data_IF_316202462302
#
_entry.id   IF_316202462302
#
_cell.length_a   1.000
_cell.length_b   1.000
_cell.length_c   1.000
_cell.angle_alpha   90.00
_cell.angle_beta   90.00
_cell.angle_gamma   90.00
#
_symmetry.space_group_name_H-M   'P 1'
#
loop_
_entity.id
_entity.type
_entity.pdbx_description
1 polymer ?
#
# COMPACT_ATOMS: atom_id res chain seq x y z
N UNK A 1 44.54 9.96 24.10
CA UNK A 1 44.21 8.91 24.09
C UNK A 1 42.98 8.51 23.72
N UNK A 2 42.24 8.36 25.01
CA UNK A 2 40.87 8.17 25.31
C UNK A 2 40.02 7.92 24.43
N UNK A 3 39.81 9.24 24.14
CA UNK A 3 38.80 9.93 22.74
C UNK A 3 38.64 9.01 22.01
N UNK A 4 40.18 8.71 21.44
CA UNK A 4 40.18 7.41 20.11
C UNK A 4 40.38 6.05 20.31
N UNK A 5 40.25 5.41 21.71
CA UNK A 5 39.47 4.29 22.64
C UNK A 5 38.46 4.24 22.53
N UNK A 6 37.44 5.30 23.07
CA UNK A 6 36.21 5.21 23.20
C UNK A 6 35.71 4.89 21.65
N UNK A 7 35.63 5.88 20.72
CA UNK A 7 35.64 5.48 19.26
C UNK A 7 35.86 4.48 19.07
N UNK A 8 36.92 3.48 18.92
CA UNK A 8 37.54 2.17 18.25
C UNK A 8 36.37 1.37 19.52
N UNK A 9 36.37 1.44 20.65
CA UNK A 9 35.20 0.35 21.54
C UNK A 9 33.69 0.33 20.41
N UNK A 10 33.05 2.01 20.52
CA UNK A 10 31.94 2.13 20.10
C UNK A 10 31.83 1.77 18.69
N UNK A 11 33.25 1.52 17.72
CA UNK A 11 32.70 1.09 16.62
C UNK A 11 32.74 -0.72 16.44
N UNK A 12 33.21 -1.11 17.35
CA UNK A 12 33.50 -2.52 17.79
C UNK A 12 32.42 -3.19 18.62
N UNK A 13 31.79 -2.01 19.26
CA UNK A 13 30.41 -2.28 20.32
C UNK A 13 29.16 -3.43 19.38
N UNK A 14 28.76 -3.84 19.94
CA UNK A 14 27.58 -4.65 18.91
C UNK A 14 26.18 -4.49 19.87
N UNK A 15 24.88 -3.65 19.14
CA UNK A 15 23.90 -3.69 19.58
C UNK A 15 23.16 -4.46 19.18
N UNK A 16 22.38 -5.76 20.07
CA UNK A 16 21.87 -6.44 20.22
C UNK A 16 19.96 -6.01 20.58
N UNK A 17 19.13 -6.24 19.71
CA UNK A 17 18.24 -5.68 19.08
C UNK A 17 17.01 -6.84 19.82
N UNK A 18 15.98 -6.66 20.78
CA UNK A 18 15.14 -7.94 21.33
C UNK A 18 13.91 -7.21 21.45
N UNK A 19 12.87 -7.66 21.01
CA UNK A 19 11.53 -7.44 20.90
C UNK A 19 10.97 -7.52 21.95
N UNK A 20 10.36 -6.79 22.59
CA UNK A 20 9.70 -6.58 24.07
C UNK A 20 8.88 -7.78 23.75
N UNK A 21 8.43 -8.42 25.49
CA UNK A 21 8.20 -9.26 25.15
C UNK A 21 6.06 -9.22 25.72
N UNK A 22 6.04 -7.53 26.26
CA UNK A 22 5.01 -7.30 26.81
C UNK A 22 4.44 -6.22 25.68
N UNK A 23 3.06 -7.40 25.03
CA UNK A 23 2.25 -6.79 23.94
C UNK A 23 1.50 -5.35 23.93
N UNK A 24 1.70 -4.90 25.03
CA UNK A 24 0.87 -3.44 25.47
C UNK A 24 1.75 -2.77 25.17
N UNK A 25 3.43 -2.69 25.32
CA UNK A 25 4.38 -1.94 25.39
C UNK A 25 5.18 -1.62 23.86
N UNK A 26 4.66 -3.10 23.20
CA UNK A 26 4.84 -3.24 21.55
C UNK A 26 4.01 -2.67 20.49
N UNK A 27 2.91 -2.67 21.05
CA UNK A 27 1.84 -1.70 20.18
C UNK A 27 1.92 -0.65 20.85
N UNK A 28 1.74 -0.07 21.77
CA UNK A 28 2.50 1.22 22.32
C UNK A 28 3.11 1.52 21.58
N UNK A 29 4.55 1.26 21.10
CA UNK A 29 5.68 1.35 20.86
C UNK A 29 5.93 1.40 19.40
N UNK A 30 4.83 0.67 18.37
CA UNK A 30 4.46 0.53 16.99
C UNK A 30 3.49 1.74 16.64
N UNK A 31 2.48 2.18 17.39
CA UNK A 31 1.69 3.09 17.30
C UNK A 31 2.50 4.56 17.56
N UNK A 32 3.25 4.84 18.08
CA UNK A 32 4.69 5.72 18.61
C UNK A 32 4.95 5.77 16.94
N UNK A 33 5.82 4.39 16.57
CA UNK A 33 6.76 4.45 15.52
C UNK A 33 5.55 5.43 14.42
N UNK A 34 4.49 4.77 13.92
CA UNK A 34 3.84 5.10 12.55
C UNK A 34 3.22 6.82 12.86
N UNK A 35 3.11 7.50 13.70
CA UNK A 35 2.80 8.85 14.18
C UNK A 35 4.37 9.56 13.94
N UNK A 36 5.75 9.03 14.06
CA UNK A 36 6.23 9.49 14.12
C UNK A 36 7.40 9.67 12.38
N UNK A 37 6.85 8.06 11.79
CA UNK A 37 7.40 8.15 10.34
C UNK A 37 6.02 9.59 9.55
N UNK A 38 4.69 9.41 10.05
CA UNK A 38 3.92 10.01 9.21
C UNK A 38 4.02 11.92 9.39
N UNK A 39 4.31 12.09 10.69
CA UNK A 39 4.39 13.56 11.14
C UNK A 39 5.70 14.24 11.49
N UNK A 40 6.49 13.37 11.58
CA UNK A 40 8.20 13.57 11.67
C UNK A 40 8.76 13.98 13.40
N UNK A 41 10.04 14.39 13.09
CA UNK A 41 10.64 14.08 14.46
C UNK A 41 9.87 15.22 15.34
N UNK A 42 9.74 16.23 14.78
CA UNK A 42 8.26 17.28 15.70
C UNK A 42 7.67 16.25 16.83
N UNK A 43 6.84 15.35 16.16
CA UNK A 43 6.13 14.88 17.01
C UNK A 43 6.20 13.72 18.10
N UNK A 44 7.45 13.48 17.95
CA UNK A 44 8.30 12.30 18.62
C UNK A 44 8.57 13.23 20.29
N UNK A 45 9.57 14.80 19.40
CA UNK A 45 9.51 15.78 20.99
C UNK A 45 8.15 15.93 21.44
N UNK A 46 7.43 16.26 20.88
CA UNK A 46 6.39 16.62 21.49
C UNK A 46 5.39 15.74 22.64
N UNK A 47 4.97 14.40 21.85
CA UNK A 47 5.26 13.18 22.74
C UNK A 47 5.89 13.26 24.01
N UNK A 48 7.37 13.32 23.91
CA UNK A 48 8.16 12.85 24.80
C UNK A 48 7.66 14.17 26.28
N UNK A 49 7.43 15.24 25.74
CA UNK A 49 7.02 16.74 26.58
C UNK A 49 5.90 16.16 27.07
N UNK A 50 4.84 16.01 26.36
CA UNK A 50 3.32 15.39 26.92
C UNK A 50 3.48 14.47 28.03
N UNK A 51 4.22 13.52 27.85
CA UNK A 51 3.86 12.15 28.63
C UNK A 51 5.48 11.51 29.57
N UNK A 52 6.34 12.59 29.53
CA UNK A 52 7.03 12.55 30.85
C UNK A 52 7.16 12.21 32.16
N UNK A 53 5.20 12.00 32.40
CA UNK A 53 5.44 11.47 34.06
C UNK A 53 4.31 10.04 33.32
N UNK A 54 4.13 9.62 32.28
CA UNK A 54 3.70 9.08 32.00
C UNK A 54 4.73 7.81 32.07
N UNK A 55 4.50 6.33 33.28
CA UNK A 55 5.62 5.25 33.02
C UNK A 55 5.40 4.29 31.89
N UNK A 56 4.15 4.54 30.77
CA UNK A 56 3.92 3.41 29.86
C UNK A 56 5.26 4.26 28.61
N UNK A 57 5.28 5.51 28.69
CA UNK A 57 6.16 6.39 27.51
C UNK A 57 7.69 6.56 27.83
N UNK A 58 8.05 5.78 29.06
CA UNK A 58 9.67 5.18 29.88
C UNK A 58 10.35 4.88 28.97
N UNK A 59 10.31 4.48 27.91
CA UNK A 59 10.86 3.54 26.53
C UNK A 59 11.20 5.16 25.81
N UNK A 60 10.48 5.87 25.64
CA UNK A 60 11.48 7.67 25.09
C UNK A 60 12.45 7.65 25.90
N UNK A 61 12.56 7.85 27.25
CA UNK A 61 13.50 8.51 27.60
C UNK A 61 14.34 7.62 28.51
N UNK A 62 14.49 5.79 28.36
CA UNK A 62 15.09 5.47 28.77
C UNK A 62 16.50 4.79 27.96
N UNK A 63 17.34 5.53 27.48
CA UNK A 63 18.28 4.96 26.28
C UNK A 63 18.62 3.42 26.36
N UNK A 64 19.15 3.01 27.56
CA UNK A 64 19.78 2.01 27.45
C UNK A 64 18.15 0.89 27.96
N UNK A 65 17.21 1.20 28.02
CA UNK A 65 16.22 0.03 27.89
C UNK A 65 16.17 -0.73 26.61
N UNK A 66 16.06 -2.66 26.78
CA UNK A 66 15.90 -3.05 25.63
C UNK A 66 14.52 -2.38 24.57
N UNK A 67 13.42 -2.05 25.44
CA UNK A 67 12.26 -0.87 24.38
C UNK A 67 12.75 0.53 24.14
N UNK A 68 13.87 0.90 24.04
CA UNK A 68 14.45 2.03 23.63
C UNK A 68 15.15 1.37 22.54
N UNK A 69 15.80 0.77 22.76
CA UNK A 69 16.87 -0.14 21.70
C UNK A 69 15.93 -0.21 20.26
N UNK A 70 15.08 -1.28 20.81
CA UNK A 70 13.84 -2.15 20.11
C UNK A 70 13.16 -0.83 18.86
N UNK A 71 12.57 -0.02 19.61
CA UNK A 71 11.86 1.14 19.41
C UNK A 71 12.57 2.11 18.23
N UNK A 72 14.02 2.45 18.22
CA UNK A 72 15.10 3.08 17.50
C UNK A 72 15.18 2.24 16.44
N UNK A 73 15.86 0.63 16.86
CA UNK A 73 15.76 0.01 15.44
C UNK A 73 14.61 -0.29 14.52
N UNK A 74 13.70 -0.21 15.28
CA UNK A 74 12.50 -0.41 14.25
C UNK A 74 11.72 1.07 13.14
N UNK A 75 12.22 2.10 13.96
CA UNK A 75 11.66 3.40 14.02
C UNK A 75 12.61 3.02 12.16
N UNK A 76 14.13 2.87 12.07
CA UNK A 76 15.08 2.93 11.53
C UNK A 76 14.85 1.92 10.34
N UNK A 77 14.07 0.73 10.58
CA UNK A 77 14.00 -0.22 10.00
C UNK A 77 12.59 -0.20 8.77
N UNK A 78 11.65 0.91 9.62
CA UNK A 78 10.59 1.11 8.55
C UNK A 78 11.13 2.44 7.95
N UNK A 79 11.79 3.36 8.26
CA UNK A 79 12.45 4.55 6.95
C UNK A 79 13.24 4.04 6.14
N UNK A 80 13.77 2.44 6.33
CA UNK A 80 14.30 1.97 5.17
C UNK A 80 13.56 1.25 3.92
N UNK A 81 12.56 1.17 4.41
CA UNK A 81 11.46 0.74 3.84
C UNK A 81 11.03 -0.69 3.95
N UNK A 82 11.53 -1.38 4.80
CA UNK A 82 11.03 -2.56 5.48
C UNK A 82 9.44 -2.93 6.36
N UNK A 83 8.80 -3.71 6.36
CA UNK A 83 7.91 -3.74 6.52
C UNK A 83 7.58 -4.29 8.19
N UNK A 84 6.51 -4.25 8.66
CA UNK A 84 5.56 -4.25 10.00
C UNK A 84 6.61 -5.76 10.07
N UNK A 85 6.18 -6.53 9.63
CA UNK A 85 6.86 -7.95 9.91
C UNK A 85 7.68 -8.80 9.09
N UNK A 86 8.03 -8.09 8.24
CA UNK A 86 8.76 -8.67 7.46
C UNK A 86 10.90 -7.11 7.79
N UNK A 87 11.45 -8.00 8.54
CA UNK A 87 12.94 -6.87 7.95
C UNK A 87 14.04 -7.59 7.82
N UNK A 88 15.59 -6.68 6.95
CA UNK A 88 16.42 -7.08 7.21
C UNK A 88 17.15 -7.51 8.26
N UNK A 89 17.38 -9.01 8.63
CA UNK A 89 17.97 -9.90 10.09
C UNK A 89 20.19 -9.42 9.80
N UNK A 90 20.02 -9.01 8.70
CA UNK A 90 21.67 -9.00 8.44
C UNK A 90 22.36 -7.94 9.68
N UNK A 91 23.39 -7.65 10.16
CA UNK A 91 24.16 -7.04 10.57
C UNK A 91 24.26 -5.59 10.00
N UNK A 92 24.28 -4.72 10.23
CA UNK A 92 24.46 -3.69 9.85
C UNK A 92 24.90 -2.12 10.67
N UNK A 93 24.95 -0.79 10.45
CA UNK A 93 25.79 0.75 11.43
C UNK A 93 24.34 1.28 10.72
N UNK A 94 23.88 1.51 11.41
CA UNK A 94 22.68 2.83 11.68
C UNK A 94 23.42 4.51 11.43
N UNK A 95 25.21 4.45 12.29
CA UNK A 95 25.36 5.64 11.67
C UNK A 95 27.23 5.25 11.36
N UNK A 96 27.51 5.66 10.87
CA UNK A 96 29.58 6.03 9.70
C UNK A 96 29.99 6.02 11.38
N UNK A 97 31.09 5.55 11.66
CA UNK A 97 32.21 5.06 13.06
C UNK A 97 30.64 4.47 14.32
N UNK A 98 29.89 4.36 14.08
CA UNK A 98 28.60 3.12 15.00
C UNK A 98 28.85 2.10 15.19
N UNK A 99 28.13 1.65 16.43
CA UNK A 99 28.58 0.68 17.00
C UNK A 99 27.82 -0.69 15.75
N UNK A 100 27.49 -1.73 15.92
CA UNK A 100 27.05 -2.52 14.80
C UNK A 100 25.63 -3.09 15.14
N UNK A 101 24.74 -2.96 14.89
CA UNK A 101 23.01 -3.52 14.95
C UNK A 101 22.70 -4.65 14.83
N UNK A 102 22.03 -5.74 15.23
CA UNK A 102 22.10 -7.21 15.39
C UNK A 102 20.67 -7.18 15.28
N UNK A 103 19.55 -6.57 14.31
CA UNK A 103 18.14 -7.19 14.27
C UNK A 103 17.85 -8.10 14.93
N UNK A 104 16.49 -8.44 15.85
CA UNK A 104 15.77 -9.05 16.27
C UNK A 104 15.78 -10.16 15.25
N UNK A 105 16.01 -11.45 15.54
CA UNK A 105 15.21 -12.77 14.18
C UNK A 105 14.06 -12.78 14.36
N UNK A 106 13.76 -13.20 12.90
CA UNK A 106 12.30 -13.29 12.40
C UNK A 106 12.17 -15.01 13.26
N UNK A 107 10.64 -14.78 14.21
CA UNK A 107 10.38 -16.32 14.92
C UNK A 107 9.50 -16.99 14.16
N UNK A 108 9.62 -18.01 13.41
CA UNK A 108 8.75 -18.54 12.07
C UNK A 108 7.20 -19.15 12.88
N UNK A 109 6.70 -18.55 14.11
CA UNK A 109 6.04 -19.14 14.80
C UNK A 109 5.11 -18.11 15.00
N UNK A 110 5.52 -16.55 14.95
CA UNK A 110 4.90 -15.53 15.15
C UNK A 110 4.28 -14.85 13.74
N UNK A 111 5.30 -15.06 12.43
CA UNK A 111 4.56 -15.25 11.60
C UNK A 111 3.18 -15.91 10.83
N UNK A 112 2.78 -15.52 10.71
CA UNK A 112 1.22 -16.50 10.44
C UNK A 112 1.54 -17.15 9.44
N UNK A 113 0.62 -17.94 9.10
CA UNK A 113 0.80 -19.08 7.64
C UNK A 113 1.76 -17.93 6.90
N UNK A 114 2.66 -18.54 6.22
CA UNK A 114 3.82 -17.79 5.46
C UNK A 114 2.52 -17.02 3.91
N UNK A 115 2.92 -15.80 3.70
CA UNK A 115 2.07 -15.56 2.74
C UNK A 115 2.01 -16.24 1.34
N UNK A 116 3.11 -17.33 0.84
CA UNK A 116 2.74 -18.00 -0.05
C UNK A 116 1.69 -19.66 0.28
N UNK A 117 1.50 -19.68 1.22
CA UNK A 117 0.97 -20.63 2.01
C UNK A 117 -0.79 -20.02 2.46
N UNK A 118 -0.67 -18.50 2.50
CA UNK A 118 -2.29 -18.17 2.56
C UNK A 118 -2.66 -18.03 1.40
N UNK A 119 -3.85 -19.33 1.29
CA UNK A 119 -4.73 -18.92 0.17
C UNK A 119 -5.42 -18.06 0.86
N UNK A 120 -5.44 -16.99 0.12
CA UNK A 120 -6.53 -15.96 0.16
C UNK A 120 -7.98 -16.49 -0.32
N UNK A 121 -8.87 -16.31 0.94
CA UNK A 121 -9.99 -16.85 0.55
C UNK A 121 -10.37 -16.66 -0.89
N UNK A 122 -10.93 -17.36 -1.79
CA UNK A 122 -11.30 -17.27 -2.36
C UNK A 122 -12.37 -16.12 -2.52
N UNK A 123 -12.80 -15.36 -2.08
CA UNK A 123 -13.70 -14.41 -1.29
C UNK A 123 -12.92 -12.59 -1.14
N UNK A 124 -11.61 -13.18 -0.82
CA UNK A 124 -10.65 -11.92 -0.83
C UNK A 124 -9.86 -11.58 -1.88
N UNK A 125 -9.79 -12.73 -2.91
CA UNK A 125 -9.24 -12.50 -4.67
C UNK A 125 -10.40 -11.98 -5.07
N UNK A 126 -11.98 -12.92 -4.98
CA UNK A 126 -12.74 -12.01 -6.24
C UNK A 126 -13.06 -10.41 -4.92
N UNK A 127 -12.88 -10.26 -4.36
CA UNK A 127 -13.06 -9.04 -3.14
C UNK A 127 -11.87 -8.03 -4.23
N UNK A 128 -10.74 -8.39 -4.24
CA UNK A 128 -9.37 -7.85 -5.43
C UNK A 128 -9.61 -8.07 -6.62
N UNK A 129 -10.72 -8.86 -7.07
CA UNK A 129 -11.15 -8.78 -8.29
C UNK A 129 -12.17 -7.89 -8.94
N UNK A 130 -13.12 -7.81 -7.43
CA UNK A 130 -14.52 -6.85 -7.69
C UNK A 130 -14.38 -5.59 -8.24
N UNK A 131 -14.56 -5.07 -9.24
CA UNK A 131 -14.17 -4.08 -9.68
C UNK A 131 -13.49 -3.60 -10.86
N UNK A 132 -13.00 -4.80 -11.27
CA UNK A 132 -11.88 -4.96 -12.31
C UNK A 132 -12.34 -6.15 -13.73
N UNK A 133 -11.58 -5.43 -14.56
CA UNK A 133 -12.13 -6.63 -15.83
C UNK A 133 -10.98 -7.52 -15.97
N UNK A 134 -11.27 -8.80 -15.60
CA UNK A 134 -10.21 -9.88 -16.06
C UNK A 134 -9.40 -9.61 -17.30
N UNK A 135 -7.91 -10.21 -17.80
CA UNK A 135 -7.55 -9.85 -19.23
C UNK A 135 -8.06 -9.98 -19.68
N UNK A 136 -9.08 -11.29 -20.32
CA UNK A 136 -10.17 -11.72 -20.84
C UNK A 136 -10.53 -10.82 -21.55
N UNK A 137 -11.74 -10.12 -20.87
CA UNK A 137 -12.68 -8.90 -20.58
C UNK A 137 -11.91 -7.78 -21.32
N UNK A 138 -10.86 -7.17 -20.67
CA UNK A 138 -10.34 -5.98 -21.10
C UNK A 138 -10.01 -6.10 -22.44
N UNK A 139 -9.23 -7.31 -23.06
CA UNK A 139 -8.63 -7.15 -23.96
C UNK A 139 -10.41 -7.31 -25.56
N UNK A 140 -11.49 -7.92 -24.49
CA UNK A 140 -12.85 -8.13 -25.28
C UNK A 140 -12.95 -6.08 -25.96
N UNK A 141 -12.94 -5.78 -24.70
CA UNK A 141 -13.47 -4.38 -24.36
C UNK A 141 -12.66 -3.42 -25.43
N UNK A 142 -11.76 -3.45 -25.35
CA UNK A 142 -10.55 -2.70 -26.14
C UNK A 142 -10.69 -3.29 -27.62
N UNK A 143 -10.64 -4.18 -27.86
CA UNK A 143 -11.36 -5.32 -29.70
C UNK A 143 -12.41 -4.15 -29.54
N UNK A 144 -13.59 -3.79 -29.02
CA UNK A 144 -14.46 -3.31 -29.63
C UNK A 144 -14.84 -2.23 -29.24
N UNK A 145 -13.79 -1.12 -28.74
CA UNK A 145 -13.97 -0.08 -29.14
C UNK A 145 -12.84 0.11 -29.80
N UNK A 146 -12.06 -0.59 -30.48
CA UNK A 146 -10.94 -0.16 -31.55
C UNK A 146 -11.50 -0.42 -33.00
N UNK A 147 -12.73 -1.18 -32.64
CA UNK A 147 -13.59 -1.58 -34.07
C UNK A 147 -14.96 -0.85 -34.29
N UNK A 148 -15.34 0.05 -32.88
CA UNK A 148 -16.73 0.47 -33.36
C UNK A 148 -17.07 1.43 -34.21
N UNK A 149 -17.99 1.36 -34.76
CA UNK A 149 -18.53 2.02 -35.91
C UNK A 149 -19.95 2.59 -35.19
N UNK A 150 -20.30 4.00 -35.94
CA UNK A 150 -20.82 4.52 -35.68
C UNK A 150 -22.56 3.90 -35.84
N UNK A 151 -22.72 2.95 -36.06
CA UNK A 151 -23.63 2.17 -36.62
C UNK A 151 -24.72 1.78 -35.13
N UNK A 152 -25.89 1.82 -34.95
CA UNK A 152 -26.69 2.24 -33.45
C UNK A 152 -26.69 0.89 -33.22
N UNK A 153 -26.57 -0.53 -33.84
CA UNK A 153 -26.54 -1.90 -33.60
C UNK A 153 -25.06 -2.12 -32.97
N UNK A 154 -24.25 -1.55 -33.51
CA UNK A 154 -22.79 -1.80 -32.94
C UNK A 154 -22.50 -0.98 -31.66
N UNK A 155 -22.72 0.53 -31.82
CA UNK A 155 -22.96 1.17 -30.84
C UNK A 155 -23.73 0.27 -29.57
N UNK A 156 -24.76 -0.18 -29.88
CA UNK A 156 -25.91 -1.07 -28.62
C UNK A 156 -25.21 -2.28 -28.21
N UNK A 157 -24.78 -2.98 -28.73
CA UNK A 157 -23.89 -4.17 -28.74
C UNK A 157 -22.78 -3.85 -27.61
N UNK A 158 -22.22 -2.91 -27.43
CA UNK A 158 -21.01 -2.41 -26.95
C UNK A 158 -21.69 -1.73 -25.42
N UNK A 159 -22.90 -1.00 -25.63
CA UNK A 159 -23.51 -0.40 -24.71
C UNK A 159 -23.84 -1.75 -23.25
N UNK A 160 -24.43 -2.45 -23.86
CA UNK A 160 -24.87 -3.19 -23.27
C UNK A 160 -23.78 -4.47 -22.66
N UNK A 161 -23.17 -4.64 -22.84
CA UNK A 161 -21.75 -5.22 -22.44
C UNK A 161 -20.79 -4.72 -21.62
N UNK A 162 -20.70 -2.83 -21.56
CA UNK A 162 -20.22 -2.16 -20.58
C UNK A 162 -21.21 -2.22 -19.53
N UNK A 163 -22.72 -2.17 -19.50
CA UNK A 163 -23.77 -2.07 -18.53
C UNK A 163 -23.73 -3.40 -17.66
N UNK A 164 -23.58 -4.64 -18.39
CA UNK A 164 -23.39 -6.25 -17.64
C UNK A 164 -22.04 -6.33 -16.96
N UNK A 165 -21.11 -5.64 -17.28
CA UNK A 165 -19.72 -5.40 -16.45
C UNK A 165 -19.31 -3.68 -15.89
N UNK A 166 -20.82 -3.01 -15.34
CA UNK A 166 -20.63 -2.18 -14.57
C UNK A 166 -19.80 -2.31 -13.20
N UNK A 167 -19.94 -3.37 -12.84
CA UNK A 167 -18.72 -3.34 -11.57
C UNK A 167 -17.87 -2.99 -11.85
N UNK A 168 -16.80 -3.01 -12.93
CA UNK A 168 -15.79 -2.71 -13.46
C UNK A 168 -15.69 -1.01 -14.14
N UNK A 169 -16.54 -0.45 -13.61
CA UNK A 169 -17.03 1.09 -14.62
C UNK A 169 -15.61 1.63 -14.83
N UNK A 170 -15.32 2.14 -13.32
CA UNK A 170 -13.60 3.14 -13.10
C UNK A 170 -12.70 2.64 -14.57
N UNK A 171 -12.46 1.24 -14.47
CA UNK A 171 -11.00 1.04 -15.54
C UNK A 171 -12.36 1.00 -16.94
N UNK A 172 -13.74 0.74 -16.89
CA UNK A 172 -14.00 0.79 -18.99
C UNK A 172 -13.89 2.15 -19.00
N UNK A 173 -14.19 3.26 -17.82
CA UNK A 173 -14.03 4.32 -18.02
C UNK A 173 -12.83 5.11 -18.72
N UNK A 174 -11.87 4.02 -18.05
CA UNK A 174 -10.81 4.66 -18.44
C UNK A 174 -9.88 3.98 -19.95
N UNK A 175 -10.62 3.25 -19.91
CA UNK A 175 -10.36 2.44 -21.37
C UNK A 175 -10.95 3.46 -22.15
N UNK A 176 -12.26 4.06 -22.60
CA UNK A 176 -12.70 4.85 -23.40
C UNK A 176 -12.48 5.96 -23.18
N UNK A 177 -11.91 6.50 -21.90
CA UNK A 177 -10.91 8.00 -22.35
C UNK A 177 -9.59 7.56 -22.78
N UNK A 178 -8.78 6.94 -22.52
CA UNK A 178 -7.63 6.59 -23.33
C UNK A 178 -8.05 6.30 -24.87
N UNK A 179 -8.68 5.97 -25.31
CA UNK A 179 -9.44 5.71 -26.68
C UNK A 179 -9.66 6.93 -27.30
N UNK A 180 -10.54 7.53 -26.52
CA UNK A 180 -11.15 8.97 -26.78
C UNK A 180 -10.12 9.68 -27.04
N UNK A 181 -9.20 9.83 -26.04
CA UNK A 181 -7.40 11.09 -26.24
C UNK A 181 -6.81 10.35 -27.82
N UNK A 182 -6.53 9.02 -27.94
CA UNK A 182 -5.89 8.93 -29.29
C UNK A 182 -5.70 9.46 -30.30
N UNK A 183 -4.72 10.05 -30.00
CA UNK A 183 -4.91 11.36 -31.77
C UNK A 183 -4.96 10.72 -32.85
N UNK A 184 -4.35 9.36 -32.97
CA UNK A 184 -4.51 8.63 -34.62
C UNK A 184 -5.79 7.82 -34.58
N UNK A 185 -6.66 8.22 -33.68
CA UNK A 185 -8.26 7.68 -34.15
C UNK A 185 -8.17 8.32 -34.90
N UNK A 186 -9.56 8.00 -36.05
CA UNK A 186 -10.09 8.83 -37.69
C UNK A 186 -11.33 9.51 -36.60
N UNK A 187 -12.07 10.56 -37.22
CA UNK A 187 -13.07 10.97 -36.68
C UNK A 187 -13.96 9.79 -36.71
N UNK A 188 -14.96 9.30 -37.18
CA UNK A 188 -16.28 8.35 -37.32
C UNK A 188 -15.90 7.50 -36.28
N UNK A 189 -14.75 6.85 -35.87
CA UNK A 189 -14.79 6.01 -34.45
C UNK A 189 -14.51 6.92 -33.69
N UNK A 190 -14.11 8.63 -33.38
CA UNK A 190 -13.98 9.22 -32.06
C UNK A 190 -15.75 9.70 -31.99
N UNK A 191 -16.56 9.71 -33.22
CA UNK A 191 -17.87 9.65 -32.71
C UNK A 191 -18.31 8.50 -32.32
N UNK A 192 -18.18 7.56 -32.80
CA UNK A 192 -18.34 6.07 -32.31
C UNK A 192 -18.50 6.33 -31.10
N UNK A 193 -17.21 6.25 -30.38
CA UNK A 193 -16.98 5.98 -29.00
C UNK A 193 -17.77 7.07 -28.62
N UNK A 194 -18.07 8.24 -28.65
CA UNK A 194 -18.86 9.36 -27.85
C UNK A 194 -20.40 8.61 -28.01
N UNK A 195 -20.78 8.13 -28.80
CA UNK A 195 -22.20 7.82 -28.87
C UNK A 195 -22.34 6.68 -27.91
N UNK A 196 -20.87 5.51 -28.05
CA UNK A 196 -21.22 4.34 -26.44
C UNK A 196 -20.69 5.57 -25.16
N UNK A 197 -20.17 6.30 -24.89
CA UNK A 197 -20.17 6.96 -23.72
C UNK A 197 -21.30 7.99 -23.36
N UNK A 198 -22.12 8.32 -24.22
CA UNK A 198 -23.43 8.67 -24.36
C UNK A 198 -24.20 7.77 -23.58
N UNK A 199 -24.84 6.32 -24.51
CA UNK A 199 -25.67 5.50 -24.25
C UNK A 199 -25.25 4.93 -22.68
N UNK A 200 -24.29 5.01 -23.06
CA UNK A 200 -24.14 4.56 -21.26
C UNK A 200 -23.89 5.46 -19.79
N UNK A 201 -23.91 6.34 -19.84
CA UNK A 201 -24.30 7.48 -18.99
C UNK A 201 -25.86 7.99 -19.33
N UNK A 202 -27.01 7.37 -20.27
CA UNK A 202 -27.89 7.41 -20.30
C UNK A 202 -28.17 6.14 -19.96
N UNK A 203 -27.83 5.08 -19.73
CA UNK A 203 -28.76 3.63 -19.48
C UNK A 203 -27.95 3.49 -18.08
N UNK A 204 -27.24 4.20 -17.52
CA UNK A 204 -26.44 3.87 -16.38
C UNK A 204 -27.17 3.73 -15.01
N UNK A 205 -28.74 4.64 -15.34
CA UNK A 205 -30.00 4.91 -14.33
C UNK A 205 -30.60 3.49 -14.12
N UNK A 206 -30.73 2.53 -15.10
CA UNK A 206 -31.25 1.39 -15.16
C UNK A 206 -31.21 0.60 -14.16
N UNK A 207 -32.26 -0.68 -13.34
CA UNK A 207 -32.07 -1.58 -12.29
C UNK A 207 -31.26 -2.63 -12.65
N UNK A 208 -29.68 -2.52 -13.10
CA UNK A 208 -29.02 -3.30 -13.27
C UNK A 208 -27.89 -2.75 -11.99
N UNK A 209 -27.42 -4.01 -10.96
CA UNK A 209 -26.52 -3.82 -10.07
C UNK A 209 -25.28 -3.22 -10.89
N UNK A 210 -24.43 -2.15 -9.96
CA UNK A 210 -23.55 -0.97 -9.84
C UNK A 210 -23.30 -0.57 -11.22
N UNK A 211 -24.56 -0.52 -12.31
CA UNK A 211 -24.56 0.59 -13.49
C UNK A 211 -24.31 1.94 -13.13
N UNK A 212 -24.97 2.08 -11.74
CA UNK A 212 -24.84 4.10 -11.08
C UNK A 212 -23.39 4.26 -11.32
N UNK A 213 -22.77 3.40 -11.08
CA UNK A 213 -20.85 3.60 -11.05
C UNK A 213 -20.75 4.54 -11.93
N UNK A 214 -21.08 4.56 -13.24
CA UNK A 214 -20.54 4.60 -13.96
C UNK A 214 -20.86 6.48 -14.10
N UNK A 215 -21.81 7.23 -13.32
CA UNK A 215 -21.84 8.42 -12.66
C UNK A 215 -20.41 8.98 -11.65
N UNK A 216 -19.54 8.13 -11.25
CA UNK A 216 -18.62 8.73 -10.48
C UNK A 216 -17.52 8.73 -10.66
N UNK A 217 -17.13 8.11 -12.09
CA UNK A 217 -15.79 8.06 -12.75
C UNK A 217 -15.96 9.40 -14.02
#
# INVERSE_FOLDING_TARGET
EEKRTMDEILQRAVVKVVVPTERALLQLIHRTIEFVVREGPMFEAMVMNREISNPCYRFLFENQSPAHVYYRWKLFSILQGDSTSRWNTGPFRMFDGGSIWKPPPLNPFLQGMPEELVKLDEEEEEKNRRGSLSSAQRGRLEHMIRHLTPEREKVGEAMVWCIEHADAAEEICQCLCEALNNVSTSMPKKMARLYLVSDILHNCTVKVSNASFYRRG
#
